data_IF_577011198586
#
_entry.id   IF_577011198586
#
_cell.length_a   1.000
_cell.length_b   1.000
_cell.length_c   1.000
_cell.angle_alpha   90.00
_cell.angle_beta   90.00
_cell.angle_gamma   90.00
#
_symmetry.space_group_name_H-M   'P 1'
#
loop_
_entity.id
_entity.type
_entity.pdbx_description
1 polymer ?
#
# COMPACT_ATOMS: atom_id res chain seq x y z
N UNK A 1 -28.97 36.36 -0.58
CA UNK A 1 -29.09 35.48 -1.33
C UNK A 1 -28.03 34.68 -2.23
N UNK A 2 -27.15 33.63 -1.12
CA UNK A 2 -25.92 33.30 -1.40
C UNK A 2 -25.82 31.68 -2.06
N UNK A 3 -25.88 31.33 -2.91
CA UNK A 3 -24.98 30.06 -3.30
C UNK A 3 -24.85 29.87 -4.56
N UNK A 4 -23.51 30.39 -4.80
CA UNK A 4 -22.98 29.38 -5.97
C UNK A 4 -21.68 29.30 -5.75
N UNK A 5 -21.71 27.82 -4.97
CA UNK A 5 -20.20 27.50 -4.77
C UNK A 5 -19.73 26.59 -5.62
N UNK A 6 -19.57 26.93 -6.91
CA UNK A 6 -18.71 26.20 -7.91
C UNK A 6 -17.04 26.62 -7.10
N UNK A 7 -17.21 25.75 -6.22
CA UNK A 7 -16.04 24.97 -5.54
C UNK A 7 -15.10 23.99 -6.92
N UNK A 8 -14.39 24.56 -7.66
CA UNK A 8 -13.72 23.85 -8.56
C UNK A 8 -13.61 22.37 -7.49
N UNK A 9 -13.75 21.32 -7.92
CA UNK A 9 -12.53 19.71 -7.55
C UNK A 9 -11.20 20.28 -7.75
N UNK A 10 -10.49 20.09 -6.65
CA UNK A 10 -8.88 19.85 -6.63
C UNK A 10 -8.11 19.48 -7.81
N UNK A 11 -7.65 20.36 -8.56
CA UNK A 11 -6.95 19.75 -9.79
C UNK A 11 -6.24 18.22 -9.17
N UNK A 12 -6.38 17.15 -10.27
CA UNK A 12 -6.04 15.61 -9.61
C UNK A 12 -4.69 15.78 -9.66
N UNK A 13 -4.15 15.43 -8.22
CA UNK A 13 -2.63 15.25 -7.76
C UNK A 13 -2.30 14.36 -8.51
N UNK A 14 -1.16 14.34 -8.76
CA UNK A 14 -0.02 13.72 -9.83
C UNK A 14 -0.60 11.79 -9.37
N UNK A 15 -0.07 11.39 -10.15
CA UNK A 15 -0.47 9.49 -10.45
C UNK A 15 -2.14 8.94 -11.23
N UNK A 16 -1.97 9.46 -12.06
CA UNK A 16 -3.26 9.16 -13.14
C UNK A 16 -3.97 7.04 -13.13
N UNK A 17 -4.11 6.76 -11.71
CA UNK A 17 -4.64 5.85 -11.73
C UNK A 17 -6.08 5.69 -12.07
N UNK A 18 -6.43 5.18 -13.52
CA UNK A 18 -7.71 5.14 -13.83
C UNK A 18 -8.69 3.67 -13.18
N UNK A 19 -9.62 3.93 -13.19
CA UNK A 19 -10.78 2.39 -12.74
C UNK A 19 -11.45 2.01 -14.21
N UNK A 20 -11.06 0.63 -14.63
CA UNK A 20 -12.15 -0.29 -15.74
C UNK A 20 -12.08 -1.37 -15.35
N UNK A 21 -13.20 -2.11 -15.31
CA UNK A 21 -13.31 -3.37 -14.92
C UNK A 21 -13.05 -3.79 -13.75
N UNK A 22 -13.26 -2.91 -12.64
CA UNK A 22 -12.58 -3.57 -11.66
C UNK A 22 -11.54 -3.60 -11.13
N UNK A 23 -10.32 -3.20 -12.11
CA UNK A 23 -8.62 -2.99 -12.26
C UNK A 23 -8.72 -1.42 -11.70
N UNK A 24 -7.74 -1.49 -11.10
CA UNK A 24 -6.89 -0.08 -10.67
C UNK A 24 -5.28 -0.44 -11.32
N UNK A 25 -5.45 0.71 -12.38
CA UNK A 25 -3.96 0.64 -12.98
C UNK A 25 -3.45 2.10 -12.43
N UNK A 26 -2.54 1.71 -11.96
CA UNK A 26 -1.52 2.49 -11.56
C UNK A 26 -0.31 2.80 -12.30
N UNK A 27 0.00 4.14 -12.91
CA UNK A 27 0.52 4.58 -13.39
C UNK A 27 1.81 5.49 -12.75
N UNK A 28 2.72 5.00 -12.34
CA UNK A 28 3.68 5.93 -11.57
C UNK A 28 4.62 6.56 -13.30
N UNK A 29 4.53 7.71 -13.17
CA UNK A 29 5.55 8.82 -13.90
C UNK A 29 6.59 8.30 -13.90
N UNK A 30 6.70 7.69 -15.31
CA UNK A 30 8.17 7.77 -15.57
C UNK A 30 8.92 8.46 -16.72
N UNK A 31 9.80 8.53 -16.81
CA UNK A 31 10.87 9.62 -17.58
C UNK A 31 10.85 8.81 -19.15
N UNK A 32 10.66 7.65 -19.02
CA UNK A 32 10.39 6.64 -20.50
C UNK A 32 9.22 6.11 -20.97
N UNK A 33 9.11 6.17 -22.61
CA UNK A 33 7.84 5.91 -23.14
C UNK A 33 7.54 4.17 -22.31
N UNK A 34 6.46 3.85 -22.35
CA UNK A 34 5.71 2.88 -21.24
C UNK A 34 6.41 2.43 -19.92
N UNK A 35 6.17 3.54 -19.27
CA UNK A 35 6.58 2.99 -17.19
C UNK A 35 5.80 1.34 -17.03
N UNK A 36 6.32 1.33 -16.41
CA UNK A 36 5.79 -0.01 -15.65
C UNK A 36 4.41 0.38 -14.90
N UNK A 37 3.28 0.50 -15.50
CA UNK A 37 2.22 0.08 -15.12
C UNK A 37 1.92 -1.14 -14.07
N UNK A 38 1.09 -0.80 -12.88
CA UNK A 38 1.00 -1.66 -11.95
C UNK A 38 -0.89 -1.97 -11.81
N UNK A 39 -0.93 -2.90 -12.71
CA UNK A 39 -2.71 -3.01 -12.78
C UNK A 39 -2.67 -4.17 -11.26
N UNK A 40 -3.90 -3.43 -10.30
CA UNK A 40 -4.33 -3.96 -9.30
C UNK A 40 -5.64 -4.38 -9.59
N UNK A 41 -6.14 -5.46 -9.53
CA UNK A 41 -7.57 -6.35 -9.61
C UNK A 41 -8.06 -5.72 -8.04
N UNK A 42 -9.29 -5.01 -8.03
CA UNK A 42 -9.67 -4.82 -6.80
C UNK A 42 -10.69 -5.49 -6.68
N UNK A 43 -10.95 -6.24 -5.40
CA UNK A 43 -12.55 -6.55 -4.96
C UNK A 43 -13.83 -5.64 -5.00
N UNK A 44 -14.38 -6.36 -5.44
CA UNK A 44 -15.65 -4.98 -5.49
C UNK A 44 -16.66 -5.00 -4.19
N UNK A 45 -16.03 -4.05 -3.06
CA UNK A 45 -16.63 -4.04 -1.44
C UNK A 45 -16.93 -2.51 -1.84
N UNK A 46 -18.51 -2.76 -1.10
CA UNK A 46 -18.87 -1.15 -0.62
C UNK A 46 -18.24 -0.88 0.75
N UNK A 47 -18.30 0.58 0.85
CA UNK A 47 -17.47 1.19 1.59
C UNK A 47 -17.89 0.55 3.27
N UNK A 48 -19.07 0.30 3.23
CA UNK A 48 -19.81 -0.45 4.54
C UNK A 48 -19.01 -1.65 4.64
N UNK A 49 -18.67 -2.55 3.77
CA UNK A 49 -18.09 -3.88 3.73
C UNK A 49 -16.02 -3.78 3.92
N UNK A 50 -16.00 -2.87 3.04
CA UNK A 50 -14.62 -2.21 3.84
C UNK A 50 -14.56 -1.95 4.77
N UNK A 51 -14.94 -1.50 5.37
CA UNK A 51 -14.78 -0.79 6.96
C UNK A 51 -15.27 -1.64 8.08
N UNK A 52 -15.77 -2.96 7.62
CA UNK A 52 -16.09 -3.49 8.37
C UNK A 52 -14.86 -4.84 8.31
N UNK A 53 -14.50 -5.11 7.33
CA UNK A 53 -13.53 -6.06 6.81
C UNK A 53 -11.86 -5.41 7.67
N UNK A 54 -11.48 -4.40 7.29
CA UNK A 54 -10.54 -4.17 7.36
C UNK A 54 -10.19 -3.47 8.64
N UNK A 55 -10.74 -2.88 8.98
CA UNK A 55 -11.13 -2.25 10.87
C UNK A 55 -9.84 -0.86 10.52
N UNK A 56 -9.49 -0.33 11.23
CA UNK A 56 -8.47 0.58 11.45
C UNK A 56 -7.32 -0.01 10.96
N UNK A 57 -6.68 0.38 10.11
CA UNK A 57 -5.24 0.26 8.90
C UNK A 57 -4.19 1.33 9.67
N UNK A 58 -2.97 0.74 9.93
CA UNK A 58 -1.47 1.91 10.04
C UNK A 58 -0.96 1.18 8.87
N UNK A 59 -0.50 2.47 7.89
CA UNK A 59 0.57 2.42 7.46
C UNK A 59 1.50 3.24 7.20
N UNK A 60 2.87 2.22 7.57
CA UNK A 60 4.13 2.33 8.18
C UNK A 60 5.02 2.74 7.20
N UNK A 61 5.43 3.93 6.58
CA UNK A 61 5.85 4.04 5.84
C UNK A 61 5.06 4.83 4.46
N UNK A 62 5.41 5.76 3.97
CA UNK A 62 4.57 6.74 2.66
C UNK A 62 5.54 6.60 1.56
N UNK A 63 6.39 5.54 1.14
CA UNK A 63 7.16 6.05 -0.07
C UNK A 63 5.84 4.98 -1.36
N UNK A 64 6.72 4.61 -2.06
CA UNK A 64 5.84 4.34 -3.18
C UNK A 64 5.10 3.53 -3.05
N UNK A 65 5.11 2.33 -1.95
CA UNK A 65 4.48 1.25 -1.89
C UNK A 65 3.15 1.88 -0.66
N UNK A 66 3.68 2.61 -0.02
CA UNK A 66 2.60 3.02 0.87
C UNK A 66 2.07 3.99 0.62
N UNK A 67 2.10 4.94 -0.53
CA UNK A 67 1.38 6.09 -1.11
C UNK A 67 0.27 4.68 -1.71
N UNK A 68 0.83 3.93 -2.46
CA UNK A 68 0.03 2.51 -3.43
C UNK A 68 -0.96 2.69 -2.54
N UNK A 69 -0.53 1.59 -1.42
CA UNK A 69 -2.09 1.52 -0.68
C UNK A 69 -2.76 2.38 0.02
N UNK A 70 -2.10 3.60 0.41
CA UNK A 70 -3.30 4.85 0.66
C UNK A 70 -4.28 4.94 -0.36
N UNK A 71 -3.52 5.11 -1.61
CA UNK A 71 -4.83 5.66 -2.71
C UNK A 71 -5.64 4.98 -2.91
N UNK A 72 -5.36 3.45 -3.09
CA UNK A 72 -5.86 2.10 -3.32
C UNK A 72 -7.31 2.41 -2.20
N UNK A 73 -7.06 2.80 -0.67
CA UNK A 73 -7.69 3.08 -0.08
C UNK A 73 -8.52 3.90 0.50
N UNK A 74 -8.10 5.21 -0.08
CA UNK A 74 -9.04 6.57 -0.17
C UNK A 74 -10.12 5.86 -1.19
N UNK A 75 -10.44 5.10 -2.35
CA UNK A 75 -10.60 4.96 -3.34
C UNK A 75 -11.73 3.90 -2.98
N UNK A 76 -11.33 3.25 -1.99
CA UNK A 76 -12.53 2.22 -1.13
C UNK A 76 -13.51 2.77 -0.12
N UNK A 77 -12.60 4.22 0.33
CA UNK A 77 -13.32 4.49 1.75
C UNK A 77 -12.69 3.80 3.14
N UNK A 78 -11.66 3.19 2.99
CA UNK A 78 -11.25 2.08 3.97
C UNK A 78 -10.53 3.36 4.92
N UNK A 79 -10.53 3.51 6.26
CA UNK A 79 -9.80 4.24 7.05
C UNK A 79 -8.77 3.54 7.41
N UNK A 80 -7.78 4.32 7.52
CA UNK A 80 -6.05 4.21 7.84
C UNK A 80 -5.30 5.83 8.20
N UNK A 81 -4.47 5.06 8.64
CA UNK A 81 -3.52 5.92 8.74
C UNK A 81 -2.21 6.07 9.01
N UNK A 82 -1.56 7.15 8.58
CA UNK A 82 -0.17 6.82 8.09
C UNK A 82 0.72 7.20 9.31
N UNK A 83 2.04 6.58 9.36
CA UNK A 83 3.51 6.84 9.46
C UNK A 83 4.44 7.07 8.61
N UNK A 84 5.00 8.24 8.99
CA UNK A 84 5.80 8.89 7.71
C UNK A 84 7.25 9.80 8.50
N UNK A 85 8.68 9.27 7.87
CA UNK A 85 9.59 9.80 9.01
C UNK A 85 9.82 11.61 8.80
N UNK A 86 9.41 11.91 7.05
CA UNK A 86 9.79 13.01 6.33
C UNK A 86 8.50 14.03 6.65
N UNK A 87 9.03 15.11 7.21
CA UNK A 87 7.96 16.36 7.70
C UNK A 87 6.99 17.04 6.49
N UNK A 88 7.94 17.11 5.73
CA UNK A 88 7.22 17.88 4.58
C UNK A 88 6.62 16.90 3.76
N UNK A 89 6.49 15.27 3.90
CA UNK A 89 5.41 14.99 3.69
C UNK A 89 4.40 14.90 4.05
N UNK A 90 4.79 14.68 5.30
CA UNK A 90 3.42 14.52 6.56
C UNK A 90 2.71 15.98 5.93
N UNK A 91 3.01 17.10 6.19
CA UNK A 91 2.68 18.25 5.69
C UNK A 91 1.57 18.52 4.80
N UNK A 92 2.30 18.01 3.55
CA UNK A 92 1.87 18.35 2.59
C UNK A 92 0.51 17.42 2.33
N UNK A 93 0.71 16.04 2.84
CA UNK A 93 -0.12 15.28 2.83
C UNK A 93 -1.56 15.68 4.23
N UNK A 94 -1.15 15.62 5.08
CA UNK A 94 -2.30 16.49 5.98
C UNK A 94 -2.68 17.69 5.69
N UNK A 95 -2.13 18.77 4.47
CA UNK A 95 -3.39 19.47 3.98
C UNK A 95 -4.05 19.19 2.53
N UNK A 96 -3.72 17.59 2.22
CA UNK A 96 -4.45 17.12 1.12
C UNK A 96 -5.70 16.11 2.21
N UNK A 97 -5.95 16.40 3.14
CA UNK A 97 -6.79 15.58 4.08
C UNK A 97 -6.46 13.78 4.59
N UNK A 98 -5.02 13.92 4.27
CA UNK A 98 -4.44 12.30 4.85
C UNK A 98 -4.62 12.63 6.09
N UNK A 99 -5.11 11.58 7.02
CA UNK A 99 -4.62 11.31 8.50
C UNK A 99 -3.02 10.90 8.59
N UNK A 100 -1.98 11.49 9.02
CA UNK A 100 -0.22 11.70 8.69
C UNK A 100 -0.10 12.08 10.18
N UNK A 101 0.83 10.99 10.41
CA UNK A 101 1.41 10.83 11.73
C UNK A 101 3.32 10.94 11.41
N UNK A 102 3.87 11.85 11.97
CA UNK A 102 5.01 12.05 11.76
C UNK A 102 5.76 11.49 12.82
N UNK A 103 6.70 10.30 12.34
CA UNK A 103 7.89 9.58 13.59
C UNK A 103 8.28 8.51 12.36
N UNK A 104 9.25 7.55 13.71
CA UNK A 104 10.04 6.50 13.33
C UNK A 104 9.44 5.30 13.03
N UNK A 105 9.41 4.61 12.94
CA UNK A 105 8.13 3.36 12.69
C UNK A 105 8.40 2.27 13.76
N UNK A 106 10.00 2.25 13.81
CA UNK A 106 10.28 1.65 15.03
C UNK A 106 10.81 2.08 16.36
N UNK A 107 9.74 3.14 16.48
CA UNK A 107 9.72 3.70 17.85
C UNK A 107 8.21 3.37 18.58
N UNK A 108 8.22 2.96 19.39
CA UNK A 108 7.04 2.24 19.68
C UNK A 108 5.80 3.64 20.29
N UNK A 109 6.42 4.66 20.62
CA UNK A 109 5.45 6.00 21.47
C UNK A 109 4.74 6.00 20.05
N UNK A 110 5.45 6.53 18.69
CA UNK A 110 5.36 6.72 17.34
C UNK A 110 4.23 6.07 16.70
N UNK A 111 4.09 4.25 17.19
CA UNK A 111 2.88 3.37 17.06
C UNK A 111 2.12 3.36 17.48
N UNK A 112 2.00 3.94 18.74
CA UNK A 112 0.51 4.48 19.95
C UNK A 112 -0.03 5.62 19.93
N UNK A 113 0.92 6.42 19.24
CA UNK A 113 0.08 7.69 18.40
C UNK A 113 -0.75 7.75 17.25
N UNK A 114 -0.11 6.35 16.76
CA UNK A 114 -0.98 5.85 15.44
C UNK A 114 -1.99 4.94 16.01
N UNK A 115 -2.41 4.78 16.98
CA UNK A 115 -3.25 3.61 18.05
C UNK A 115 -3.30 1.84 17.41
N UNK A 116 -2.40 1.66 17.58
CA UNK A 116 -1.92 0.36 16.99
C UNK A 116 -2.51 -0.53 18.13
N UNK A 117 -2.76 -0.08 19.03
CA UNK A 117 -4.21 -1.05 20.40
C UNK A 117 -5.53 -0.98 19.40
N UNK A 118 -6.10 0.00 18.62
CA UNK A 118 -7.16 -0.06 18.17
C UNK A 118 -7.00 -0.60 16.63
N UNK A 119 -6.03 -0.82 16.43
CA UNK A 119 -5.68 -1.28 14.69
C UNK A 119 -5.77 -2.59 14.81
N UNK A 120 -6.86 -2.88 13.39
CA UNK A 120 -6.98 -4.10 12.72
C UNK A 120 -5.41 -5.14 12.02
N UNK A 121 -4.96 -4.17 11.57
CA UNK A 121 -3.99 -4.47 10.28
C UNK A 121 -2.96 -3.40 10.54
N UNK A 122 -1.82 -3.74 10.17
CA UNK A 122 -0.23 -2.96 10.28
C UNK A 122 0.25 -3.41 8.82
N UNK A 123 0.51 -2.33 7.96
CA UNK A 123 1.02 -2.56 6.63
C UNK A 123 2.73 -2.08 6.83
N UNK A 124 3.91 -2.52 7.13
CA UNK A 124 4.99 -2.30 6.88
C UNK A 124 5.76 -1.96 5.57
N UNK A 125 5.93 -0.73 4.78
CA UNK A 125 6.11 -0.43 3.73
C UNK A 125 7.18 -0.04 3.64
N UNK A 126 7.67 0.60 4.55
CA UNK A 126 8.82 0.96 4.50
C UNK A 126 10.26 0.31 4.09
N UNK A 127 11.27 1.17 3.43
CA UNK A 127 12.21 0.73 2.80
C UNK A 127 13.66 -0.35 3.88
N UNK A 128 13.92 0.94 5.13
CA UNK A 128 14.57 -0.07 6.61
C UNK A 128 13.70 -1.08 6.68
N UNK A 129 14.95 -2.27 6.43
CA UNK A 129 14.43 -3.43 6.58
C UNK A 129 14.37 -3.39 8.28
N UNK A 130 15.65 -2.99 9.04
CA UNK A 130 15.91 -3.14 10.73
C UNK A 130 14.28 -1.97 11.37
N UNK A 131 14.21 -1.31 10.80
CA UNK A 131 13.13 -0.20 11.10
C UNK A 131 11.97 -1.67 11.00
N UNK A 132 11.37 -2.13 10.12
CA UNK A 132 10.59 -2.58 9.77
C UNK A 132 10.38 -4.24 11.03
N UNK A 133 11.80 -4.88 11.12
CA UNK A 133 12.07 -5.68 11.95
C UNK A 133 11.45 -5.44 13.65
N UNK A 134 12.08 -4.20 14.28
CA UNK A 134 11.69 -3.40 15.14
C UNK A 134 9.99 -3.05 15.13
N UNK A 135 9.33 -2.55 14.51
CA UNK A 135 8.14 -2.53 14.37
C UNK A 135 7.18 -3.70 14.67
N UNK A 136 7.50 -4.55 13.62
CA UNK A 136 7.34 -6.09 13.58
C UNK A 136 6.96 -6.45 15.28
N UNK A 137 7.85 -6.58 16.01
CA UNK A 137 8.27 -6.72 17.33
C UNK A 137 7.79 -5.97 17.99
N UNK A 138 7.20 -5.05 17.95
CA UNK A 138 7.04 -4.03 19.12
C UNK A 138 5.52 -3.78 18.86
N UNK A 139 4.98 -3.97 18.04
CA UNK A 139 3.66 -4.00 17.24
C UNK A 139 2.97 -5.26 17.83
N UNK A 140 3.55 -6.50 18.11
CA UNK A 140 2.90 -8.06 18.12
C UNK A 140 3.36 -8.10 20.28
N UNK A 141 4.11 -7.55 20.34
CA UNK A 141 3.95 -6.87 22.14
C UNK A 141 2.86 -6.08 22.24
N UNK A 142 2.42 -4.77 21.90
CA UNK A 142 1.28 -4.13 21.90
C UNK A 142 0.09 -4.70 21.72
N UNK A 143 -0.06 -5.28 20.40
CA UNK A 143 -1.27 -5.61 20.34
C UNK A 143 -1.02 -7.33 19.85
N UNK A 144 -1.11 -8.45 20.19
CA UNK A 144 -0.74 -9.74 20.21
C UNK A 144 -1.27 -10.31 18.71
N UNK A 145 -2.56 -10.02 18.25
CA UNK A 145 -3.79 -10.18 17.40
C UNK A 145 -3.79 -9.52 16.11
N UNK A 146 -2.85 -8.82 15.94
CA UNK A 146 -2.67 -7.65 15.21
C UNK A 146 -2.20 -8.30 13.67
N UNK A 147 -2.85 -8.36 12.69
CA UNK A 147 -2.19 -8.58 11.65
C UNK A 147 -1.51 -7.84 10.77
N UNK A 148 -0.01 -8.19 10.43
CA UNK A 148 0.94 -7.80 10.20
C UNK A 148 1.27 -7.92 8.66
N UNK A 149 1.84 -6.99 7.43
CA UNK A 149 2.58 -7.36 6.68
C UNK A 149 3.58 -6.63 5.74
N UNK A 150 4.91 -7.34 6.29
CA UNK A 150 5.22 -6.63 6.25
C UNK A 150 6.60 -6.54 4.81
N UNK A 151 6.88 -5.62 4.31
CA UNK A 151 7.70 -5.68 3.22
C UNK A 151 9.21 -6.05 3.59
N UNK A 152 9.64 -6.65 2.56
CA UNK A 152 11.19 -6.96 2.88
C UNK A 152 12.12 -6.84 1.35
N UNK A 153 13.16 -6.65 1.18
CA UNK A 153 14.03 -6.97 0.16
C UNK A 153 15.04 -8.09 0.43
N UNK A 154 15.44 -8.62 1.26
CA UNK A 154 16.21 -9.41 1.25
C UNK A 154 15.54 -11.08 2.29
N UNK A 155 16.15 -12.31 1.60
CA UNK A 155 15.07 -12.99 2.74
C UNK A 155 15.69 -13.33 4.07
N UNK A 156 16.84 -12.94 4.52
CA UNK A 156 17.28 -13.10 6.21
C UNK A 156 15.61 -12.16 6.35
N UNK A 157 15.66 -10.79 6.31
CA UNK A 157 14.99 -10.02 7.37
C UNK A 157 13.18 -10.58 7.03
N UNK A 158 13.29 -10.97 5.55
CA UNK A 158 11.96 -12.15 5.84
C UNK A 158 11.57 -12.78 6.52
N UNK A 159 12.76 -13.82 6.58
CA UNK A 159 12.51 -15.05 7.87
C UNK A 159 12.94 -14.35 8.95
N UNK A 160 13.20 -13.21 9.47
CA UNK A 160 12.91 -12.31 11.20
C UNK A 160 11.68 -12.11 11.11
N UNK A 161 11.64 -11.36 10.15
CA UNK A 161 9.57 -10.54 10.34
C UNK A 161 8.83 -11.59 10.57
N UNK A 162 8.57 -13.06 9.87
CA UNK A 162 7.87 -14.02 10.10
C UNK A 162 8.62 -14.82 11.49
N UNK A 163 9.33 -14.73 11.69
CA UNK A 163 9.76 -15.36 13.52
C UNK A 163 9.13 -14.16 14.40
N UNK A 164 9.40 -12.84 14.34
CA UNK A 164 8.84 -12.17 14.74
C UNK A 164 7.88 -11.74 14.89
N UNK A 165 6.99 -12.58 13.87
CA UNK A 165 5.35 -12.48 13.94
C UNK A 165 4.67 -12.02 13.02
N UNK A 166 5.55 -11.58 11.90
CA UNK A 166 4.49 -11.05 10.21
C UNK A 166 3.56 -12.02 10.22
N UNK A 167 2.18 -11.74 10.12
CA UNK A 167 1.56 -12.77 9.08
C UNK A 167 1.64 -13.01 7.92
N UNK A 168 2.41 -12.01 6.92
CA UNK A 168 2.50 -11.91 5.99
C UNK A 168 4.24 -11.26 5.15
N UNK A 169 4.67 -11.72 4.58
CA UNK A 169 5.75 -11.11 4.01
C UNK A 169 5.90 -10.66 2.67
N UNK A 170 6.24 -9.80 2.04
CA UNK A 170 6.01 -9.42 0.73
C UNK A 170 7.69 -9.21 0.46
N UNK A 171 8.33 -9.80 -0.60
CA UNK A 171 9.45 -9.67 -0.47
C UNK A 171 9.72 -9.09 -1.48
N UNK A 172 9.86 -7.77 -1.92
CA UNK A 172 9.87 -7.15 -2.93
C UNK A 172 10.59 -7.22 -4.54
N UNK A 173 11.76 -8.01 -4.51
CA UNK A 173 12.14 -8.10 -5.88
C UNK A 173 11.40 -9.62 -6.32
N UNK A 174 10.97 -10.33 -5.59
CA UNK A 174 10.44 -11.39 -6.29
C UNK A 174 8.84 -10.99 -7.18
N UNK A 175 8.50 -9.99 -6.15
CA UNK A 175 6.55 -9.12 -7.39
C UNK A 175 7.50 -8.58 -8.30
N UNK A 176 8.76 -8.10 -8.32
CA UNK A 176 10.03 -7.32 -9.52
C UNK A 176 9.87 -8.81 -10.68
N UNK A 177 10.61 -9.70 -9.67
CA UNK A 177 11.08 -10.98 -10.67
C UNK A 177 9.60 -11.58 -11.27
N UNK A 178 8.49 -11.53 -10.87
CA UNK A 178 6.89 -12.18 -11.15
C UNK A 178 6.49 -11.12 -12.24
N UNK A 179 6.75 -9.82 -11.93
CA UNK A 179 6.58 -8.70 -13.09
C UNK A 179 7.00 -9.01 -14.54
N UNK A 180 8.22 -9.23 -14.02
CA UNK A 180 9.35 -9.50 -15.77
C UNK A 180 9.07 -10.51 -16.31
N UNK A 181 8.51 -12.16 -15.25
CA UNK A 181 8.07 -13.19 -16.35
C UNK A 181 6.34 -12.53 -17.14
N UNK A 182 5.69 -12.12 -16.46
CA UNK A 182 4.29 -11.43 -17.19
C UNK A 182 4.86 -10.90 -18.09
N UNK A 183 5.61 -9.53 -17.94
CA UNK A 183 5.68 -9.01 -19.16
C UNK A 183 6.68 -9.82 -20.66
N UNK A 184 7.55 -10.64 -20.24
CA UNK A 184 8.25 -11.60 -21.04
C UNK A 184 6.99 -12.52 -21.86
N UNK A 185 6.43 -12.92 -21.08
CA UNK A 185 5.31 -14.41 -21.30
C UNK A 185 4.17 -13.46 -22.56
N UNK A 186 3.61 -12.81 -21.99
CA UNK A 186 2.66 -11.36 -22.61
C UNK A 186 3.61 -10.99 -24.15
N UNK A 187 4.91 -10.82 -24.33
CA UNK A 187 5.29 -11.00 -25.67
C UNK A 187 5.29 -12.20 -26.15
N UNK A 188 5.68 -13.33 -25.75
CA UNK A 188 5.41 -14.18 -26.67
C UNK A 188 4.74 -14.57 -26.92
N UNK A 189 3.59 -14.50 -25.85
CA UNK A 189 1.94 -14.99 -26.29
C UNK A 189 1.22 -13.95 -27.55
N UNK A 190 1.85 -12.82 -27.83
CA UNK A 190 1.42 -12.03 -28.63
C UNK A 190 1.76 -12.29 -30.02
N UNK A 191 2.84 -12.68 -29.90
CA UNK A 191 3.94 -13.14 -31.11
C UNK A 191 2.93 -14.58 -31.69
N UNK A 192 2.28 -15.64 -31.11
CA UNK A 192 2.14 -16.59 -31.05
C UNK A 192 0.54 -16.94 -31.92
N UNK A 193 -0.13 -15.64 -31.56
CA UNK A 193 -1.50 -15.72 -31.19
C UNK A 193 -2.15 -15.83 -30.10
N UNK A 194 -3.33 -14.83 -29.75
CA UNK A 194 -3.60 -15.00 -28.36
C UNK A 194 -3.77 -16.07 -27.34
N UNK A 195 -3.07 -16.04 -25.92
CA UNK A 195 -3.78 -16.81 -25.56
C UNK A 195 -5.33 -16.23 -24.52
N UNK A 196 -6.18 -17.63 -24.17
CA UNK A 196 -7.29 -16.82 -23.72
C UNK A 196 -7.50 -16.27 -22.37
N UNK A 197 -8.03 -15.65 -21.89
CA UNK A 197 -8.26 -14.78 -20.91
C UNK A 197 -8.21 -15.39 -19.39
N UNK A 198 -8.58 -16.41 -19.35
CA UNK A 198 -8.57 -17.51 -18.26
C UNK A 198 -7.94 -18.22 -17.22
N UNK A 199 -6.30 -17.83 -17.38
CA UNK A 199 -5.43 -18.54 -16.80
C UNK A 199 -4.17 -18.26 -16.26
N UNK A 200 -4.65 -16.64 -15.02
CA UNK A 200 -3.62 -16.17 -14.63
C UNK A 200 -3.85 -16.12 -13.14
N UNK A 201 -4.39 -17.02 -12.37
CA UNK A 201 -4.40 -17.03 -11.04
C UNK A 201 -3.35 -17.78 -10.79
N UNK A 202 -2.24 -17.71 -10.65
CA UNK A 202 -1.30 -19.04 -9.73
C UNK A 202 -1.34 -18.08 -8.48
N UNK A 203 -1.56 -19.74 -7.48
CA UNK A 203 -1.76 -19.62 -5.91
C UNK A 203 -0.58 -19.13 -4.90
#
# INVERSE_FOLDING_TARGET
>A
MSDERDAASPEPVEYLGYYEDGVIRLAARTNWANGTAVCVRVANLTPEDAARRFGKVIIAGFGLAGRWVADIFDRHGIEYVVVEENPQTVETQGKLGRHMIQGDIGDEQTLRRADIEGASILVLTAPDEAAVLRATQIARQIRPDIYIVARTTHVSAGIQASQYGANEVIKAEQVVARHFYEMLLRKVLAANGKPDDESLDLK
#
